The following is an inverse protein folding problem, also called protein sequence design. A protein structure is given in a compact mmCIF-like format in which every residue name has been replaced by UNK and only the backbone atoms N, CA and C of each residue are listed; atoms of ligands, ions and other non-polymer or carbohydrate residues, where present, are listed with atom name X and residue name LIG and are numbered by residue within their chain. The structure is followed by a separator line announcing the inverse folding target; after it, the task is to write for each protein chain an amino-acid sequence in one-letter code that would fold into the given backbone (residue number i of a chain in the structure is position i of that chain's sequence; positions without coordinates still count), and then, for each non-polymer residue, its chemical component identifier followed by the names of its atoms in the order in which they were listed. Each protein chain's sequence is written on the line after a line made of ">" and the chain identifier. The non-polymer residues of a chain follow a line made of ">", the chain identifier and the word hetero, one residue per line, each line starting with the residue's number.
data_IF_183828230882
#
_entry.id   IF_183828230882
#
_cell.length_a   1.000
_cell.length_b   1.000
_cell.length_c   1.000
_cell.angle_alpha   90.00
_cell.angle_beta   90.00
_cell.angle_gamma   90.00
#
_symmetry.space_group_name_H-M   'P 1'
#
loop_
_entity.id
_entity.type
_entity.pdbx_description
1 polymer ?
#
# COMPACT_ATOMS: atom_id res chain seq x y z
N UNK A 1 35.10 39.07 -18.92
CA UNK A 1 35.08 38.09 -20.33
C UNK A 1 36.36 38.12 -21.04
N UNK A 2 37.05 39.31 -21.37
CA UNK A 2 38.12 39.30 -22.18
C UNK A 2 39.33 38.92 -21.18
N UNK A 3 39.23 39.62 -19.81
CA UNK A 3 40.46 38.83 -18.55
C UNK A 3 40.32 37.77 -17.95
N UNK A 4 39.61 36.57 -18.33
CA UNK A 4 38.95 35.15 -17.92
C UNK A 4 40.08 34.93 -19.22
N UNK A 5 39.56 35.23 -20.20
CA UNK A 5 39.94 34.66 -21.79
C UNK A 5 41.59 34.68 -21.56
N UNK A 6 42.08 36.17 -21.52
CA UNK A 6 43.65 36.27 -21.36
C UNK A 6 44.37 35.55 -20.01
N UNK A 7 43.66 35.20 -19.52
CA UNK A 7 44.27 33.97 -18.12
C UNK A 7 44.26 32.88 -18.60
N UNK A 8 43.46 32.52 -19.52
CA UNK A 8 42.81 30.91 -19.78
C UNK A 8 42.49 30.54 -18.63
N UNK A 9 41.71 30.65 -17.91
CA UNK A 9 40.81 30.49 -16.75
C UNK A 9 40.06 29.00 -16.55
N UNK A 10 39.73 28.94 -18.11
CA UNK A 10 39.24 27.52 -18.83
C UNK A 10 40.61 26.84 -19.44
N UNK A 11 40.67 25.88 -18.82
CA UNK A 11 41.91 24.90 -19.06
C UNK A 11 41.57 23.44 -19.69
N UNK A 12 42.79 22.59 -19.99
CA UNK A 12 42.53 21.52 -20.51
C UNK A 12 41.86 20.36 -19.32
N UNK A 13 42.24 20.96 -17.68
CA UNK A 13 41.93 20.70 -16.55
C UNK A 13 40.49 20.42 -16.30
N UNK A 14 39.64 21.72 -16.65
CA UNK A 14 38.50 22.08 -16.10
C UNK A 14 37.68 20.69 -16.71
N UNK A 15 36.60 20.51 -15.61
CA UNK A 15 36.08 19.44 -16.15
C UNK A 15 34.48 19.82 -15.80
N UNK A 16 34.12 20.75 -15.22
CA UNK A 16 32.64 21.34 -15.43
C UNK A 16 32.85 23.08 -14.61
N UNK A 17 31.73 23.49 -15.63
CA UNK A 17 31.75 24.97 -15.32
C UNK A 17 30.03 25.37 -15.06
N UNK A 18 29.63 25.60 -13.91
CA UNK A 18 28.51 26.22 -12.88
C UNK A 18 27.92 27.85 -13.45
N UNK A 19 27.20 28.10 -14.20
CA UNK A 19 26.22 29.16 -14.60
C UNK A 19 25.25 29.16 -13.85
N UNK A 20 25.10 29.78 -12.62
CA UNK A 20 24.03 29.85 -11.57
C UNK A 20 23.69 31.51 -11.41
N UNK A 21 22.22 31.94 -11.06
CA UNK A 21 21.85 32.64 -11.09
C UNK A 21 20.54 32.53 -10.98
N UNK A 22 19.87 33.60 -9.67
CA UNK A 22 18.26 33.44 -9.08
C UNK A 22 17.69 34.52 -9.62
N UNK A 23 16.05 34.73 -10.59
CA UNK A 23 15.90 35.97 -11.14
C UNK A 23 14.24 35.81 -10.35
N UNK A 24 14.16 37.07 -9.94
CA UNK A 24 13.15 37.15 -9.33
C UNK A 24 11.80 38.22 -10.61
N UNK A 25 10.80 37.60 -10.66
CA UNK A 25 9.71 38.68 -11.33
C UNK A 25 8.57 39.00 -10.58
N UNK A 26 8.43 40.20 -10.06
CA UNK A 26 7.39 40.78 -9.47
C UNK A 26 6.15 41.04 -9.78
N UNK A 27 5.71 40.85 -11.18
CA UNK A 27 4.61 40.78 -11.67
C UNK A 27 3.47 39.28 -11.28
N UNK A 28 4.34 38.45 -11.48
CA UNK A 28 3.83 37.13 -11.09
C UNK A 28 4.44 36.29 -9.73
N UNK A 29 5.16 37.41 -8.76
CA UNK A 29 6.18 36.50 -7.69
C UNK A 29 6.40 35.62 -7.70
N UNK A 30 7.43 35.39 -8.97
CA UNK A 30 7.85 33.59 -9.41
C UNK A 30 9.20 34.25 -9.13
N UNK A 31 10.16 33.52 -8.61
CA UNK A 31 11.40 33.06 -8.01
C UNK A 31 12.01 31.92 -9.61
N UNK A 32 13.11 32.51 -10.10
CA UNK A 32 13.31 31.46 -11.27
C UNK A 32 14.51 31.27 -11.30
N UNK A 33 14.86 29.90 -10.48
CA UNK A 33 16.47 29.18 -10.30
C UNK A 33 16.91 29.18 -12.14
N UNK A 34 18.37 29.52 -12.32
CA UNK A 34 18.59 29.20 -13.61
C UNK A 34 19.95 28.17 -12.89
N UNK A 35 20.23 27.32 -14.03
CA UNK A 35 21.60 26.37 -13.89
C UNK A 35 22.07 26.00 -14.94
N UNK A 36 22.72 26.34 -15.52
CA UNK A 36 23.76 25.91 -16.71
C UNK A 36 25.03 25.30 -16.60
N UNK A 37 25.01 24.15 -16.45
CA UNK A 37 25.69 22.85 -16.46
C UNK A 37 27.01 22.30 -17.51
N UNK A 38 28.09 22.80 -17.89
CA UNK A 38 28.85 22.60 -18.98
C UNK A 38 29.83 21.59 -18.52
N UNK A 39 29.90 19.96 -18.77
CA UNK A 39 30.33 18.98 -18.58
C UNK A 39 31.78 18.99 -19.66
N UNK A 40 32.90 18.87 -19.24
CA UNK A 40 34.02 18.77 -20.02
C UNK A 40 34.81 16.97 -19.89
N UNK A 41 34.26 16.38 -21.00
CA UNK A 41 34.75 14.90 -20.82
C UNK A 41 36.03 15.30 -21.28
N UNK A 42 36.88 14.22 -21.16
CA UNK A 42 38.08 13.98 -21.22
C UNK A 42 38.62 13.75 -22.62
N UNK A 43 37.74 13.75 -23.33
CA UNK A 43 37.92 13.70 -25.27
C UNK A 43 38.13 15.34 -25.24
N UNK A 44 37.67 16.01 -24.52
CA UNK A 44 37.48 17.26 -24.99
C UNK A 44 35.78 17.74 -25.33
N UNK A 45 34.85 16.61 -25.61
CA UNK A 45 33.49 16.69 -25.79
C UNK A 45 32.85 17.41 -24.70
N UNK A 46 31.91 18.21 -25.04
CA UNK A 46 31.47 19.35 -24.43
C UNK A 46 30.08 19.46 -24.21
N UNK A 47 29.11 18.19 -23.00
CA UNK A 47 28.09 18.07 -23.08
C UNK A 47 27.71 19.25 -21.45
N UNK A 48 26.35 19.87 -22.26
CA UNK A 48 25.79 20.90 -21.22
C UNK A 48 24.07 20.52 -20.55
N UNK A 49 23.68 21.13 -19.77
CA UNK A 49 22.56 20.62 -19.22
C UNK A 49 22.34 22.03 -18.77
N UNK A 50 20.66 21.91 -19.08
CA UNK A 50 20.42 23.32 -18.95
C UNK A 50 18.93 22.85 -17.73
N UNK A 51 18.92 23.98 -16.33
CA UNK A 51 17.63 23.59 -15.83
C UNK A 51 17.09 24.74 -15.53
N UNK A 52 15.99 25.04 -15.25
CA UNK A 52 15.07 26.23 -14.81
C UNK A 52 14.39 25.50 -13.66
N UNK A 53 14.22 25.88 -13.16
CA UNK A 53 13.06 25.41 -11.58
C UNK A 53 12.54 26.99 -11.54
N UNK A 54 11.32 27.03 -11.52
CA UNK A 54 10.16 28.28 -10.85
C UNK A 54 9.65 28.01 -9.98
N UNK A 55 9.48 28.76 -8.66
CA UNK A 55 9.16 28.60 -7.67
C UNK A 55 8.30 29.61 -7.15
N UNK A 56 7.26 29.61 -6.03
CA UNK A 56 6.44 30.83 -5.55
C UNK A 56 6.60 30.71 -3.94
N UNK A 57 7.87 31.77 -3.44
CA UNK A 57 8.72 31.55 -2.34
C UNK A 57 8.07 32.51 -1.42
N UNK A 58 7.28 33.67 -1.68
CA UNK A 58 6.76 34.66 -1.12
C UNK A 58 5.28 34.52 -0.79
N UNK A 59 4.58 34.92 0.31
CA UNK A 59 3.62 34.89 0.45
C UNK A 59 3.19 36.01 0.42
N UNK A 60 2.31 36.52 -0.50
CA UNK A 60 2.01 38.47 -0.64
C UNK A 60 0.64 38.68 0.64
N UNK A 61 0.83 39.35 1.22
CA UNK A 61 -0.71 39.65 2.05
C UNK A 61 -2.04 39.56 1.12
N UNK A 62 -2.07 39.47 0.13
CA UNK A 62 -3.29 39.50 -0.50
C UNK A 62 -3.52 37.86 -0.47
N UNK A 63 -2.75 36.78 -0.21
CA UNK A 63 -3.25 35.83 -0.49
C UNK A 63 -2.89 34.84 0.81
N UNK A 64 -2.66 35.40 1.93
CA UNK A 64 -2.72 35.19 2.95
C UNK A 64 -3.61 34.64 3.70
N UNK A 65 -5.33 35.32 3.85
CA UNK A 65 -6.40 35.01 3.91
C UNK A 65 -6.90 33.71 4.12
N UNK A 66 -6.90 32.98 2.56
CA UNK A 66 -7.04 32.11 1.82
C UNK A 66 -5.98 31.30 2.42
N UNK A 67 -4.81 31.08 2.35
CA UNK A 67 -3.29 29.88 2.51
C UNK A 67 -3.46 29.59 4.21
N UNK A 68 -4.46 31.03 4.41
CA UNK A 68 -4.70 31.10 6.71
C UNK A 68 -5.58 29.52 6.90
N UNK A 69 -6.74 29.96 5.82
CA UNK A 69 -8.18 28.54 6.29
C UNK A 69 -7.28 27.46 5.82
N UNK A 70 -7.11 27.36 4.64
CA UNK A 70 -6.04 25.92 3.94
C UNK A 70 -5.47 25.63 4.93
N UNK A 71 -4.69 26.26 6.08
CA UNK A 71 -3.66 25.82 6.99
C UNK A 71 -4.53 24.99 7.97
N UNK A 72 -5.32 26.09 8.79
CA UNK A 72 -6.37 25.69 9.73
C UNK A 72 -7.14 24.44 9.16
N UNK A 73 -8.05 24.13 8.02
CA UNK A 73 -8.24 23.38 7.77
C UNK A 73 -8.09 22.31 7.93
N UNK A 74 -6.70 21.74 6.96
CA UNK A 74 -5.80 21.09 7.19
C UNK A 74 -4.89 20.47 8.70
N UNK A 75 -4.56 21.28 9.60
CA UNK A 75 -4.58 21.20 10.98
C UNK A 75 -5.79 20.43 11.56
N UNK A 76 -7.11 20.66 11.33
CA UNK A 76 -8.38 20.45 11.94
C UNK A 76 -8.44 18.85 11.37
N UNK A 77 -8.09 18.61 10.52
CA UNK A 77 -8.20 17.32 9.55
C UNK A 77 -7.19 16.34 10.15
N UNK A 78 -6.22 16.84 10.07
CA UNK A 78 -4.77 16.16 10.42
C UNK A 78 -5.20 15.87 12.72
N UNK A 79 -5.94 16.45 13.16
CA UNK A 79 -6.04 16.81 14.08
C UNK A 79 -7.10 15.14 14.37
N UNK A 80 -8.09 15.56 13.61
CA UNK A 80 -9.23 14.08 13.35
C UNK A 80 -8.86 13.16 13.01
N UNK A 81 -7.84 13.14 12.08
CA UNK A 81 -7.40 11.83 12.17
C UNK A 81 -6.48 11.40 12.61
N UNK A 82 -5.32 11.88 13.82
CA UNK A 82 -4.86 11.68 14.29
C UNK A 82 -5.51 10.80 16.02
N UNK A 83 -6.78 11.46 16.28
CA UNK A 83 -7.59 10.77 17.13
C UNK A 83 -8.07 9.66 16.62
N UNK A 84 -8.69 9.63 15.58
CA UNK A 84 -9.06 8.43 14.97
C UNK A 84 -8.29 7.36 14.99
N UNK A 85 -6.67 7.54 14.29
CA UNK A 85 -5.49 6.66 14.56
C UNK A 85 -5.08 5.82 16.14
N UNK A 86 -5.40 6.80 16.89
CA UNK A 86 -4.55 6.86 18.31
C UNK A 86 -5.87 5.70 18.77
N UNK A 87 -7.20 5.64 18.73
CA UNK A 87 -8.33 5.27 18.88
C UNK A 87 -8.44 4.07 18.44
N UNK A 88 -7.93 3.75 17.48
CA UNK A 88 -7.68 2.44 17.04
C UNK A 88 -6.85 2.00 17.44
N UNK A 89 -5.68 2.45 17.43
CA UNK A 89 -4.44 1.97 18.19
C UNK A 89 -4.90 1.26 19.66
N UNK A 90 -5.54 1.86 20.36
CA UNK A 90 -5.72 1.71 21.53
C UNK A 90 -6.37 0.33 21.77
N UNK A 91 -7.77 0.75 20.94
CA UNK A 91 -8.58 -0.17 20.66
C UNK A 91 -8.32 -1.85 20.17
N UNK A 92 -7.31 -1.98 19.17
CA UNK A 92 -6.90 -3.01 18.55
C UNK A 92 -4.87 -3.52 19.17
N UNK A 93 -4.88 -2.92 19.99
CA UNK A 93 -3.79 -2.82 20.76
C UNK A 93 -2.12 -3.16 19.45
N UNK A 94 -1.56 -4.35 19.59
CA UNK A 94 -0.90 -5.10 19.06
C UNK A 94 -1.26 -5.78 17.75
N UNK A 95 -2.77 -6.10 17.28
CA UNK A 95 -2.51 -6.60 16.74
C UNK A 95 -3.44 -5.34 15.24
N UNK A 96 -2.86 -4.35 15.77
CA UNK A 96 -3.04 -2.86 15.04
C UNK A 96 -1.69 -3.15 14.02
N UNK A 97 -0.53 -3.41 14.47
CA UNK A 97 0.57 -3.41 13.96
C UNK A 97 0.65 -4.46 12.35
N UNK A 98 0.00 -6.01 12.83
CA UNK A 98 0.03 -6.68 11.71
C UNK A 98 -1.24 -6.04 10.61
N UNK A 99 -2.06 -5.32 10.50
CA UNK A 99 -2.75 -4.87 9.39
C UNK A 99 -2.00 -4.00 8.56
N UNK A 100 -1.48 -4.34 7.10
CA UNK A 100 -0.98 -3.12 6.14
C UNK A 100 -1.95 -2.02 6.25
N UNK A 101 -3.15 -2.22 6.14
CA UNK A 101 -3.84 -1.13 5.97
C UNK A 101 -4.10 0.38 7.00
N UNK A 102 -3.78 -0.35 7.95
CA UNK A 102 -3.71 0.06 9.65
C UNK A 102 -2.90 0.97 9.67
N UNK A 103 -1.36 0.42 8.75
CA UNK A 103 -0.15 0.95 9.25
C UNK A 103 0.31 1.88 7.96
N UNK A 104 -0.71 2.11 7.09
CA UNK A 104 -0.38 3.04 5.66
C UNK A 104 -1.79 4.77 6.92
N UNK A 105 -2.41 4.23 7.09
CA UNK A 105 -2.69 5.12 8.35
C UNK A 105 -1.94 6.04 9.17
N UNK A 106 -1.14 5.42 9.72
CA UNK A 106 -0.23 5.99 10.76
C UNK A 106 1.09 6.73 9.62
N UNK A 107 1.44 6.14 8.38
CA UNK A 107 1.90 6.53 7.44
C UNK A 107 1.59 7.84 6.94
N UNK A 108 0.22 7.98 6.45
CA UNK A 108 -0.42 9.38 6.38
C UNK A 108 -0.04 10.23 7.56
N UNK A 109 0.01 10.09 8.90
CA UNK A 109 -0.29 11.10 9.74
C UNK A 109 1.09 11.67 9.65
N UNK A 110 2.47 10.62 10.21
CA UNK A 110 3.86 10.80 10.46
C UNK A 110 3.71 11.85 9.22
N UNK A 111 3.60 11.26 7.79
CA UNK A 111 3.93 12.51 6.91
C UNK A 111 3.20 13.67 6.70
N UNK A 112 2.11 13.47 7.52
CA UNK A 112 1.51 14.98 7.72
C UNK A 112 1.91 15.94 8.35
N UNK A 113 2.28 15.12 9.76
CA UNK A 113 3.73 16.24 10.27
C UNK A 113 4.51 16.70 10.13
N UNK A 114 5.15 16.01 9.59
CA UNK A 114 6.36 15.99 8.70
C UNK A 114 6.21 17.23 7.92
N UNK A 115 5.24 17.52 7.52
CA UNK A 115 4.85 17.99 6.17
C UNK A 115 4.98 19.76 6.83
N UNK A 116 4.32 19.94 8.13
CA UNK A 116 3.93 20.95 8.63
C UNK A 116 5.31 21.39 9.07
N UNK A 117 6.20 20.41 9.93
CA UNK A 117 7.73 20.65 10.14
C UNK A 117 8.26 21.36 8.72
N UNK A 118 8.49 20.59 7.76
CA UNK A 118 9.10 21.23 6.43
C UNK A 118 8.47 22.60 6.19
N UNK A 119 7.20 22.55 6.17
CA UNK A 119 6.41 23.94 5.67
C UNK A 119 6.67 25.14 6.56
N UNK A 120 7.58 24.66 8.05
CA UNK A 120 8.10 25.90 8.81
C UNK A 120 9.28 25.95 8.44
N UNK A 121 10.05 25.34 8.64
CA UNK A 121 11.87 25.04 7.59
C UNK A 121 11.80 25.79 6.84
N UNK A 122 11.00 25.73 5.49
CA UNK A 122 10.83 26.45 4.40
C UNK A 122 10.66 28.05 4.79
N UNK A 123 9.68 28.24 5.40
CA UNK A 123 9.42 29.95 6.13
C UNK A 123 10.36 29.87 6.63
N UNK A 124 10.96 29.59 7.14
CA UNK A 124 12.16 29.98 8.07
C UNK A 124 13.54 30.31 7.20
N UNK A 125 13.90 29.49 6.26
CA UNK A 125 15.01 29.22 5.10
C UNK A 125 14.06 30.30 4.73
N UNK A 126 13.68 30.98 3.76
CA UNK A 126 13.33 32.17 3.52
C UNK A 126 13.48 33.00 3.82
N UNK A 127 13.35 33.18 5.18
CA UNK A 127 13.32 34.65 6.33
C UNK A 127 14.69 34.99 5.99
N UNK A 128 15.82 33.95 6.51
CA UNK A 128 16.50 34.03 6.37
C UNK A 128 17.76 34.91 5.42
N UNK A 129 17.34 34.23 4.24
CA UNK A 129 17.54 34.33 2.86
C UNK A 129 17.00 35.89 2.11
N UNK A 130 16.03 36.22 2.91
CA UNK A 130 15.40 37.73 2.67
C UNK A 130 16.62 39.04 3.62
N UNK A 131 16.78 37.91 5.20
CA UNK A 131 17.89 39.08 5.61
C UNK A 131 18.75 39.13 5.11
N UNK A 132 19.63 38.25 4.81
CA UNK A 132 20.72 38.24 3.97
C UNK A 132 20.89 38.92 2.88
N UNK A 133 19.68 38.80 2.05
CA UNK A 133 19.52 40.01 0.90
C UNK A 133 19.39 41.34 1.27
N UNK A 134 18.29 41.73 2.17
CA UNK A 134 18.41 43.45 2.38
C UNK A 134 19.60 43.34 3.06
N UNK A 135 20.67 42.63 4.12
CA UNK A 135 21.89 43.47 4.65
C UNK A 135 23.18 43.13 3.39
N UNK A 136 22.97 42.45 1.67
CA UNK A 136 23.60 42.52 0.96
C UNK A 136 24.02 44.38 0.55
N UNK A 137 25.32 44.36 0.59
CA UNK A 137 25.59 45.56 -0.62
C UNK A 137 26.55 44.83 -1.62
N UNK A 138 26.55 46.16 -2.45
CA UNK A 138 26.56 45.73 -3.67
C UNK A 138 26.50 44.89 -4.93
N UNK A 139 25.28 44.51 -4.65
CA UNK A 139 25.26 42.77 -5.55
C UNK A 139 25.92 41.88 -5.34
N UNK A 140 26.10 41.78 -4.17
CA UNK A 140 26.87 40.57 -3.71
C UNK A 140 25.89 39.27 -3.94
N UNK A 141 25.96 37.86 -4.25
CA UNK A 141 25.86 36.91 -4.53
C UNK A 141 25.14 36.49 -2.94
N UNK A 142 23.91 36.21 -3.30
CA UNK A 142 23.52 35.51 -1.33
C UNK A 142 23.01 34.07 -2.46
N UNK A 143 23.32 33.07 -1.19
CA UNK A 143 23.21 32.06 -1.76
C UNK A 143 21.97 31.63 -0.91
N UNK A 144 21.07 30.68 -2.27
CA UNK A 144 20.17 30.84 -2.28
C UNK A 144 19.67 29.56 -2.19
N UNK A 145 20.82 28.12 -2.64
CA UNK A 145 20.60 26.62 -2.48
C UNK A 145 20.08 25.96 -0.97
N UNK A 146 20.06 26.86 0.10
CA UNK A 146 19.28 25.61 1.33
C UNK A 146 17.73 26.39 0.85
N UNK A 147 17.43 27.28 0.84
CA UNK A 147 15.92 27.75 0.68
C UNK A 147 15.41 26.68 -0.62
N UNK A 148 16.14 26.46 -2.36
CA UNK A 148 15.59 25.50 -3.13
C UNK A 148 15.22 24.22 -2.63
N UNK A 149 16.56 23.68 -1.89
CA UNK A 149 16.60 22.33 -1.15
C UNK A 149 15.47 22.11 0.00
N UNK A 150 15.21 22.85 0.75
CA UNK A 150 13.92 22.96 1.60
C UNK A 150 12.04 23.26 0.71
N UNK A 151 12.60 23.94 -0.23
CA UNK A 151 11.24 23.60 -0.74
C UNK A 151 11.02 22.43 -1.82
N UNK A 152 11.69 22.00 -2.35
CA UNK A 152 12.15 20.50 -3.46
C UNK A 152 12.02 19.66 -2.27
N UNK A 153 12.16 19.70 -0.73
CA UNK A 153 12.29 18.40 0.00
C UNK A 153 10.39 18.51 0.25
N UNK A 154 9.79 19.73 0.79
CA UNK A 154 8.57 20.16 0.71
C UNK A 154 8.00 19.62 0.09
N UNK A 155 8.14 20.19 -1.09
CA UNK A 155 7.10 19.37 -2.58
C UNK A 155 7.28 18.28 -2.51
N UNK A 156 8.42 17.64 -2.60
CA UNK A 156 8.46 16.08 -3.14
C UNK A 156 7.72 15.29 -1.32
N UNK A 157 7.70 15.90 -0.16
CA UNK A 157 7.07 14.81 0.57
C UNK A 157 5.45 15.44 0.67
N UNK A 158 5.15 16.75 -0.08
CA UNK A 158 3.88 16.77 0.11
C UNK A 158 2.93 16.13 -1.29
N UNK A 159 3.84 15.52 -2.33
CA UNK A 159 3.46 15.15 -3.27
C UNK A 159 2.91 13.45 -3.07
N UNK A 160 4.22 13.27 -2.04
CA UNK A 160 4.19 11.66 -1.38
C UNK A 160 2.91 11.60 -0.41
N UNK A 161 2.74 12.63 0.58
CA UNK A 161 1.17 12.49 0.97
C UNK A 161 0.31 12.22 0.32
N UNK A 162 0.04 13.30 -0.96
CA UNK A 162 -1.04 13.29 -1.79
C UNK A 162 -1.24 12.46 -2.61
N UNK A 163 -0.37 11.60 -2.84
CA UNK A 163 -0.28 10.60 -3.49
C UNK A 163 -0.35 9.04 -2.44
N UNK A 164 -0.01 9.08 -1.45
CA UNK A 164 -0.40 8.01 -0.41
C UNK A 164 -2.63 7.99 -0.06
N UNK A 165 -2.80 9.64 0.45
CA UNK A 165 -3.87 10.02 0.26
C UNK A 165 -4.49 9.57 -0.51
N UNK A 166 -4.81 9.73 -2.02
CA UNK A 166 -5.22 9.24 -3.05
C UNK A 166 -5.05 7.41 -3.05
N UNK A 167 -4.30 6.79 -2.75
CA UNK A 167 -4.42 5.46 -2.50
C UNK A 167 -4.93 4.78 -1.26
N UNK A 168 -5.36 5.73 -0.04
CA UNK A 168 -6.43 6.03 0.70
C UNK A 168 -8.14 6.03 0.19
N UNK A 169 -7.91 6.65 -0.53
CA UNK A 169 -9.48 6.79 -1.00
C UNK A 169 -9.63 5.81 -2.30
N UNK A 170 -8.99 4.23 -2.72
CA UNK A 170 -8.85 3.56 -2.95
C UNK A 170 -9.91 2.51 -1.95
N UNK A 171 -9.94 2.67 -0.57
CA UNK A 171 -10.79 2.10 0.27
C UNK A 171 -12.15 2.36 0.08
N UNK A 172 -12.55 3.41 -0.14
CA UNK A 172 -13.84 4.25 -0.32
C UNK A 172 -14.60 3.78 -1.48
N UNK A 173 -13.82 3.35 -2.20
CA UNK A 173 -14.24 2.72 -3.35
C UNK A 173 -14.39 1.07 -3.43
N UNK A 174 -14.27 0.57 -2.58
CA UNK A 174 -14.52 -0.73 -1.87
C UNK A 174 -16.23 -0.96 -1.56
N UNK A 175 -17.16 0.10 -1.75
CA UNK A 175 -18.23 0.06 -1.64
C UNK A 175 -18.52 -0.70 -3.47
N UNK A 176 -17.90 -0.56 -4.50
CA UNK A 176 -18.02 -1.12 -5.89
C UNK A 176 -17.39 -2.49 -6.09
N UNK A 177 -18.77 -3.25 -6.03
CA UNK A 177 -18.42 -4.75 -6.38
C UNK A 177 -17.06 -5.23 -7.51
N UNK A 178 -17.10 -4.27 -8.40
CA UNK A 178 -15.95 -4.67 -9.37
C UNK A 178 -14.37 -4.24 -8.89
N UNK A 179 -14.53 -3.37 -7.68
CA UNK A 179 -13.15 -3.00 -6.91
C UNK A 179 -12.84 -4.25 -5.79
N UNK A 180 -13.98 -5.09 -5.20
CA UNK A 180 -14.26 -5.90 -4.32
C UNK A 180 -13.12 -7.49 -5.33
N UNK A 181 -14.23 -7.30 -6.60
CA UNK A 181 -13.35 -8.67 -7.36
C UNK A 181 -11.94 -7.97 -7.66
N UNK A 182 -11.72 -6.80 -8.20
CA UNK A 182 -10.27 -6.78 -8.22
C UNK A 182 -9.64 -6.78 -7.29
N UNK A 183 -9.74 -6.14 -6.14
CA UNK A 183 -9.21 -6.52 -5.17
C UNK A 183 -9.12 -8.21 -4.62
N UNK A 184 -9.99 -8.64 -4.64
CA UNK A 184 -9.54 -10.24 -4.27
C UNK A 184 -8.76 -11.02 -5.77
N UNK A 185 -8.44 -10.65 -6.93
CA UNK A 185 -7.84 -11.19 -7.97
C UNK A 185 -6.30 -10.87 -7.88
N UNK A 186 -6.19 -9.65 -7.50
CA UNK A 186 -4.72 -8.86 -7.35
C UNK A 186 -4.44 -9.66 -5.71
N UNK A 187 -5.32 -9.84 -4.86
CA UNK A 187 -4.14 -10.50 -3.57
C UNK A 187 -4.40 -11.79 -3.83
N UNK A 188 -4.93 -12.94 -4.78
CA UNK A 188 -4.63 -14.11 -4.91
C UNK A 188 -4.00 -14.38 -5.78
N UNK A 189 -3.45 -13.23 -6.96
CA UNK A 189 -2.75 -13.64 -8.07
C UNK A 189 -1.42 -12.98 -7.86
N UNK A 190 -1.11 -12.67 -6.54
CA UNK A 190 0.20 -11.95 -5.78
C UNK A 190 0.68 -12.76 -6.13
N UNK A 191 1.21 -13.94 -5.37
CA UNK A 191 2.08 -14.58 -5.22
C UNK A 191 2.88 -15.55 -6.32
N UNK A 192 1.88 -15.62 -7.69
CA UNK A 192 2.40 -15.92 -9.18
C UNK A 192 2.47 -14.95 -10.09
N UNK A 193 2.09 -13.72 -9.49
CA UNK A 193 2.53 -12.18 -10.14
C UNK A 193 3.94 -11.90 -10.06
N UNK A 194 4.45 -12.18 -8.56
CA UNK A 194 5.01 -11.20 -7.89
C UNK A 194 6.63 -12.81 -8.91
N UNK A 195 6.14 -13.81 -8.54
CA UNK A 195 7.18 -14.95 -9.29
C UNK A 195 7.41 -14.93 -10.50
N UNK A 196 6.36 -14.28 -11.18
CA UNK A 196 6.56 -14.11 -12.91
C UNK A 196 7.37 -12.86 -13.34
N UNK A 197 7.15 -11.76 -12.11
CA UNK A 197 8.19 -10.31 -11.95
C UNK A 197 9.38 -10.64 -11.85
N UNK A 198 10.03 -11.88 -11.17
CA UNK A 198 10.95 -12.03 -10.51
C UNK A 198 11.83 -12.56 -11.96
N UNK A 199 10.97 -13.74 -12.52
CA UNK A 199 11.47 -14.37 -13.49
C UNK A 199 12.12 -13.35 -14.45
N UNK A 200 10.99 -12.34 -14.64
CA UNK A 200 10.90 -11.26 -15.87
C UNK A 200 12.47 -10.74 -15.90
N UNK A 201 12.51 -10.11 -14.50
CA UNK A 201 13.46 -8.73 -14.03
C UNK A 201 15.04 -9.71 -14.44
N UNK A 202 14.84 -10.77 -14.22
CA UNK A 202 16.04 -11.63 -14.44
C UNK A 202 16.20 -12.11 -15.62
N UNK A 203 15.82 -11.97 -16.93
CA UNK A 203 15.87 -11.36 -18.82
C UNK A 203 16.01 -10.48 -18.43
N UNK A 204 15.30 -9.06 -18.05
CA UNK A 204 15.51 -7.83 -18.26
C UNK A 204 16.83 -7.53 -18.21
N UNK A 205 17.70 -7.77 -16.69
CA UNK A 205 18.75 -7.72 -16.26
C UNK A 205 19.76 -8.17 -17.28
N UNK A 206 19.98 -9.56 -18.15
CA UNK A 206 20.64 -10.08 -18.68
C UNK A 206 20.37 -9.66 -20.39
N UNK A 207 19.08 -9.20 -20.45
CA UNK A 207 19.37 -8.65 -22.06
C UNK A 207 20.12 -6.74 -21.86
N UNK A 208 19.67 -6.45 -20.98
CA UNK A 208 20.80 -5.11 -20.05
C UNK A 208 21.88 -5.30 -20.50
N UNK A 209 22.67 -6.10 -19.93
CA UNK A 209 23.77 -6.19 -19.75
C UNK A 209 24.20 -6.65 -21.29
N UNK A 210 23.78 -7.68 -21.91
CA UNK A 210 24.11 -7.62 -23.34
C UNK A 210 24.03 -6.11 -24.21
N UNK A 211 22.83 -5.57 -23.98
CA UNK A 211 22.57 -4.30 -24.50
C UNK A 211 23.41 -3.25 -24.21
N UNK A 212 23.85 -3.38 -22.99
CA UNK A 212 24.94 -2.08 -22.81
C UNK A 212 26.28 -2.94 -23.63
N UNK A 213 26.77 -4.02 -23.45
CA UNK A 213 27.82 -4.51 -24.34
C UNK A 213 27.93 -4.14 -25.66
N UNK A 214 26.82 -4.61 -26.38
CA UNK A 214 26.82 -4.69 -27.67
C UNK A 214 26.73 -3.07 -28.48
N UNK A 215 25.82 -2.13 -27.75
CA UNK A 215 25.29 -0.71 -28.36
C UNK A 215 25.73 0.31 -27.47
N UNK A 216 26.76 0.00 -26.38
CA UNK A 216 27.22 1.46 -25.71
C UNK A 216 27.75 2.42 -25.95
N UNK A 217 28.69 2.02 -26.79
CA UNK A 217 29.17 3.34 -27.60
C UNK A 217 28.59 3.84 -28.34
N UNK A 218 27.57 2.88 -29.27
CA UNK A 218 27.43 3.60 -30.18
C UNK A 218 25.50 4.83 -29.94
N UNK A 219 25.20 4.31 -28.90
CA UNK A 219 23.71 4.33 -28.49
C UNK A 219 24.35 5.27 -27.25
N UNK A 220 23.18 6.44 -26.91
CA UNK A 220 22.94 6.84 -25.97
C UNK A 220 21.83 6.55 -24.46
N UNK A 221 21.09 5.86 -25.33
CA UNK A 221 20.23 4.92 -24.78
C UNK A 221 20.66 3.45 -24.28
N UNK A 222 21.82 3.26 -24.46
CA UNK A 222 22.49 2.00 -24.20
C UNK A 222 23.59 2.34 -23.60
N UNK A 223 23.75 3.65 -22.84
CA UNK A 223 25.51 3.94 -22.78
C UNK A 223 25.92 2.98 -21.42
N UNK A 224 24.73 3.06 -20.16
CA UNK A 224 25.21 2.72 -18.86
C UNK A 224 24.07 1.38 -18.81
N UNK A 225 24.50 0.38 -17.66
CA UNK A 225 23.36 -0.45 -17.73
C UNK A 225 22.20 -0.14 -17.07
N UNK A 226 22.17 1.16 -16.17
CA UNK A 226 20.94 2.48 -15.87
C UNK A 226 20.01 2.65 -16.96
N UNK A 227 20.66 3.21 -17.62
CA UNK A 227 19.70 3.48 -19.04
C UNK A 227 19.46 1.92 -20.16
N UNK A 228 20.36 1.36 -20.54
CA UNK A 228 20.29 0.18 -20.90
C UNK A 228 18.46 -0.37 -20.27
N UNK A 229 18.00 -0.84 -19.24
CA UNK A 229 17.79 -1.15 -18.16
C UNK A 229 16.41 -0.34 -18.40
N UNK A 230 16.36 0.89 -18.26
CA UNK A 230 15.29 1.76 -18.35
C UNK A 230 14.74 1.86 -20.06
N UNK A 231 15.72 1.90 -20.74
CA UNK A 231 15.24 2.06 -22.40
C UNK A 231 14.47 0.75 -22.60
N UNK A 232 15.12 -0.43 -22.03
CA UNK A 232 14.53 -2.02 -22.81
C UNK A 232 13.18 -1.72 -21.81
N UNK A 233 12.81 -1.72 -20.87
CA UNK A 233 11.74 -1.61 -19.82
C UNK A 233 10.53 -0.57 -20.21
N UNK A 234 11.32 0.37 -20.92
CA UNK A 234 9.94 1.26 -21.64
C UNK A 234 9.51 1.10 -23.34
N UNK A 235 10.74 0.28 -23.51
CA UNK A 235 10.68 -0.66 -25.18
C UNK A 235 9.65 -1.12 -24.76
N UNK A 236 9.45 -2.17 -24.02
CA UNK A 236 8.60 -3.30 -23.33
C UNK A 236 7.24 -2.87 -23.22
N UNK A 237 6.98 -1.89 -22.89
CA UNK A 237 5.55 -1.34 -21.94
C UNK A 237 5.33 -0.22 -23.42
N UNK A 238 5.97 -0.36 -24.83
CA UNK A 238 5.65 0.90 -25.45
C UNK A 238 5.16 2.09 -25.22
N UNK A 239 6.29 2.94 -24.49
CA UNK A 239 6.34 3.85 -23.80
C UNK A 239 7.28 5.23 -24.84
N UNK A 240 8.10 4.46 -25.29
CA UNK A 240 9.26 5.50 -26.70
C UNK A 240 8.02 5.25 -27.53
N UNK A 241 7.99 6.26 -28.61
CA UNK A 241 7.22 6.38 -29.79
C UNK A 241 8.35 6.56 -30.95
N UNK A 242 9.30 7.32 -30.77
CA UNK A 242 10.44 7.51 -31.71
C UNK A 242 11.61 6.81 -31.03
N UNK A 243 11.61 5.49 -30.82
CA UNK A 243 12.98 4.49 -30.71
C UNK A 243 13.77 4.70 -32.03
N UNK A 244 15.17 4.98 -32.13
CA UNK A 244 15.88 5.31 -33.28
C UNK A 244 16.30 3.76 -33.20
N UNK A 245 15.83 2.88 -34.39
CA UNK A 245 16.45 1.61 -35.10
C UNK A 245 17.78 1.57 -35.34
N UNK A 246 18.86 2.68 -35.42
CA UNK A 246 19.77 2.43 -36.04
C UNK A 246 20.75 2.17 -35.40
N UNK A 247 20.64 2.00 -34.00
CA UNK A 247 22.40 0.94 -32.54
C UNK A 247 21.78 -0.43 -33.42
N UNK A 248 20.05 -1.13 -33.42
CA UNK A 248 19.67 -2.36 -33.91
C UNK A 248 20.32 -2.84 -35.77
N UNK A 249 20.55 -1.69 -36.08
CA UNK A 249 21.17 -1.82 -38.29
C UNK A 249 22.44 -1.49 -37.88
N UNK A 250 22.96 -1.49 -36.97
CA UNK A 250 24.60 -0.92 -37.05
C UNK A 250 25.15 -2.53 -36.83
N UNK A 251 24.89 -2.87 -35.40
CA UNK A 251 25.59 -3.97 -35.40
C UNK A 251 25.01 -5.56 -35.77
N UNK A 252 25.77 -6.15 -36.31
CA UNK A 252 25.46 -7.33 -37.03
C UNK A 252 24.70 -8.49 -36.11
N UNK A 253 24.88 -8.46 -34.57
CA UNK A 253 23.70 -9.00 -34.09
C UNK A 253 22.52 -8.24 -33.44
N UNK A 254 22.64 -7.02 -33.74
CA UNK A 254 21.74 -5.95 -33.19
C UNK A 254 19.82 -6.69 -33.90
N UNK A 255 19.65 -7.18 -35.08
CA UNK A 255 18.28 -7.39 -35.36
C UNK A 255 18.44 -9.06 -34.80
N UNK A 256 19.25 -9.44 -34.73
CA UNK A 256 18.46 -10.82 -33.69
C UNK A 256 18.47 -10.75 -32.20
N UNK A 257 19.29 -9.58 -31.80
CA UNK A 257 18.64 -9.37 -30.50
C UNK A 257 17.46 -8.65 -30.10
N UNK A 258 16.84 -7.51 -31.17
CA UNK A 258 15.87 -7.00 -31.23
C UNK A 258 14.50 -8.33 -31.39
N UNK A 259 14.88 -9.02 -32.15
CA UNK A 259 13.64 -10.17 -32.17
C UNK A 259 13.61 -11.20 -30.97
N UNK A 260 14.70 -11.01 -30.43
CA UNK A 260 14.75 -12.02 -28.88
C UNK A 260 14.06 -11.48 -27.88
N UNK A 261 14.38 -10.07 -27.91
CA UNK A 261 13.52 -9.12 -27.02
C UNK A 261 11.92 -9.29 -27.14
N UNK A 262 11.50 -8.93 -28.63
CA UNK A 262 10.17 -8.71 -28.50
C UNK A 262 9.55 -10.04 -28.48
N UNK A 263 10.27 -11.46 -29.02
CA UNK A 263 9.72 -12.79 -28.59
C UNK A 263 9.39 -12.51 -26.85
N UNK A 264 10.09 -12.65 -26.05
CA UNK A 264 10.49 -12.56 -24.77
C UNK A 264 9.30 -11.15 -24.03
N UNK A 265 9.22 -10.10 -24.85
CA UNK A 265 8.27 -9.28 -24.53
C UNK A 265 6.85 -9.54 -24.42
N UNK A 266 6.38 -10.24 -26.03
CA UNK A 266 5.01 -10.76 -26.19
C UNK A 266 4.93 -12.00 -25.51
N UNK A 267 5.70 -12.93 -24.97
CA UNK A 267 5.58 -14.32 -23.77
C UNK A 267 5.47 -13.50 -23.15
N UNK A 268 6.00 -12.60 -22.48
CA UNK A 268 5.82 -11.80 -20.63
C UNK A 268 4.17 -11.67 -20.82
N UNK A 269 4.31 -10.47 -21.78
CA UNK A 269 2.75 -10.10 -21.80
C UNK A 269 1.66 -11.08 -21.59
N UNK A 270 1.87 -11.70 -22.18
CA UNK A 270 0.51 -13.00 -22.72
C UNK A 270 0.72 -13.92 -21.11
N UNK A 271 1.86 -14.18 -20.35
CA UNK A 271 1.61 -14.89 -19.42
C UNK A 271 0.96 -13.82 -18.47
N UNK A 272 1.32 -12.91 -17.85
CA UNK A 272 0.62 -11.60 -17.18
C UNK A 272 -1.10 -12.08 -17.53
N UNK A 273 -1.38 -11.91 -18.61
CA UNK A 273 -2.73 -12.00 -19.03
C UNK A 273 -3.44 -13.14 -18.47
N UNK A 274 -2.46 -14.51 -18.86
CA UNK A 274 -3.30 -15.59 -18.71
C UNK A 274 -3.65 -15.61 -16.85
N UNK A 275 -2.12 -15.25 -16.13
CA UNK A 275 -2.45 -15.19 -14.62
C UNK A 275 -3.60 -14.17 -14.16
N UNK A 276 -3.67 -13.42 -14.69
CA UNK A 276 -4.63 -12.09 -14.54
C UNK A 276 -6.32 -12.72 -14.54
N UNK A 277 -6.38 -13.10 -15.79
CA UNK A 277 -7.88 -13.92 -16.23
C UNK A 277 -8.05 -14.79 -15.45
N UNK A 278 -6.97 -16.03 -15.10
CA UNK A 278 -6.96 -17.04 -14.46
C UNK A 278 -7.54 -17.17 -13.00
N UNK A 279 -7.40 -16.01 -12.21
CA UNK A 279 -7.71 -15.58 -11.02
C UNK A 279 -8.90 -14.63 -10.94
N UNK A 280 -9.18 -14.02 -12.35
CA UNK A 280 -10.12 -13.06 -12.53
C UNK A 280 -11.70 -13.79 -11.82
N UNK A 281 -11.47 -14.97 -13.36
CA UNK A 281 -12.29 -16.16 -13.70
C UNK A 281 -12.59 -16.92 -11.81
N UNK A 282 -11.98 -16.88 -11.36
CA UNK A 282 -11.84 -16.99 -9.94
C UNK A 282 -12.75 -16.69 -9.33
N UNK A 283 -12.22 -15.24 -9.12
CA UNK A 283 -12.66 -14.43 -8.13
C UNK A 283 -14.52 -13.68 -8.47
N UNK A 284 -14.36 -13.97 -9.69
CA UNK A 284 -15.71 -13.26 -10.63
C UNK A 284 -16.70 -14.47 -9.84
N UNK A 285 -16.19 -15.68 -10.25
CA UNK A 285 -17.47 -17.20 -9.59
C UNK A 285 -17.63 -16.79 -7.88
N UNK A 286 -16.81 -16.66 -7.03
CA UNK A 286 -16.81 -16.04 -5.75
C UNK A 286 -17.92 -15.03 -5.76
N UNK A 287 -17.95 -13.98 -5.97
CA UNK A 287 -19.01 -12.87 -5.75
C UNK A 287 -20.07 -12.85 -6.81
N UNK A 288 -20.07 -14.01 -7.29
CA UNK A 288 -21.61 -14.29 -8.29
C UNK A 288 -22.85 -14.49 -7.29
N UNK A 289 -22.77 -15.25 -6.29
CA UNK A 289 -24.24 -15.09 -5.40
C UNK A 289 -24.18 -13.71 -4.28
N UNK A 290 -23.18 -13.16 -4.30
CA UNK A 290 -23.45 -11.83 -3.70
C UNK A 290 -24.52 -11.00 -4.55
N UNK A 291 -25.56 -11.02 -4.13
CA UNK A 291 -26.83 -9.96 -4.48
C UNK A 291 -26.47 -8.68 -4.42
N UNK A 292 -26.38 -8.02 -6.10
CA UNK A 292 -26.20 -6.52 -5.46
C UNK A 292 -27.40 -5.92 -5.01
N UNK A 293 -26.99 -5.09 -4.04
CA UNK A 293 -27.51 -3.66 -3.73
C UNK A 293 -27.00 -3.04 -3.12
N UNK A 294 -26.23 -1.67 -3.47
CA UNK A 294 -25.80 -0.66 -2.93
C UNK A 294 -27.02 0.08 -2.47
N UNK A 295 -27.81 -0.02 -2.16
CA UNK A 295 -29.56 0.10 -1.58
C UNK A 295 -29.21 0.03 -0.44
N UNK A 296 -28.92 -1.67 -0.04
CA UNK A 296 -29.06 -2.62 1.10
C UNK A 296 -27.88 -2.08 1.80
N UNK A 297 -26.81 -2.11 1.42
CA UNK A 297 -25.51 -1.34 1.64
C UNK A 297 -26.19 0.15 2.51
N UNK A 298 -26.31 0.74 1.63
CA UNK A 298 -26.54 1.95 2.32
C UNK A 298 -27.81 1.93 3.48
N UNK A 299 -29.00 1.39 3.38
CA UNK A 299 -30.04 1.25 4.03
C UNK A 299 -29.68 0.86 5.02
N UNK A 300 -28.64 -0.42 5.38
CA UNK A 300 -28.20 -0.92 6.10
C UNK A 300 -26.84 -0.26 7.20
N UNK A 301 -26.59 0.89 6.27
CA UNK A 301 -25.85 2.32 6.97
C UNK A 301 -26.26 3.61 8.03
N UNK A 302 -27.44 3.52 7.24
CA UNK A 302 -28.61 4.02 6.85
C UNK A 302 -29.25 3.67 8.72
N UNK A 303 -29.66 2.63 9.12
CA UNK A 303 -30.39 1.80 10.19
C UNK A 303 -28.94 1.84 11.39
N UNK A 304 -27.75 1.51 10.90
CA UNK A 304 -26.81 1.79 11.70
C UNK A 304 -26.70 2.76 12.65
N UNK A 305 -26.36 3.77 11.66
CA UNK A 305 -25.85 5.21 12.12
C UNK A 305 -27.01 5.71 12.66
N UNK A 306 -28.49 5.34 12.48
CA UNK A 306 -29.73 6.56 12.95
C UNK A 306 -29.91 5.58 14.53
N UNK A 307 -29.51 3.91 14.39
CA UNK A 307 -29.85 3.32 15.91
C UNK A 307 -28.96 3.70 16.58
N UNK A 308 -27.37 3.73 16.32
CA UNK A 308 -26.20 4.23 16.82
C UNK A 308 -26.44 5.81 17.66
N UNK A 309 -27.19 6.46 16.95
CA UNK A 309 -27.81 7.89 17.21
C UNK A 309 -28.42 7.51 18.52
N UNK A 310 -29.65 6.93 18.49
CA UNK A 310 -30.57 6.55 19.07
C UNK A 310 -30.05 5.67 20.50
N UNK A 311 -29.16 4.89 20.79
CA UNK A 311 -28.51 4.33 21.36
C UNK A 311 -27.87 4.86 22.46
N UNK A 312 -26.54 6.36 21.63
CA UNK A 312 -26.11 7.09 22.13
C UNK A 312 -27.41 8.40 23.12
N UNK A 313 -27.85 8.33 22.14
CA UNK A 313 -28.82 9.68 22.99
C UNK A 313 -29.55 9.43 24.00
N UNK A 314 -29.43 8.14 24.17
CA UNK A 314 -30.59 7.09 25.22
C UNK A 314 -29.47 7.29 26.77
N UNK A 315 -28.08 6.25 26.10
CA UNK A 315 -27.05 6.42 27.30
C UNK A 315 -26.98 7.90 27.95
N UNK A 316 -27.02 9.14 27.03
CA UNK A 316 -26.88 10.51 27.63
C UNK A 316 -27.73 10.63 28.57
N UNK A 317 -28.92 10.19 28.32
CA UNK A 317 -30.06 10.51 29.00
C UNK A 317 -30.62 9.84 30.70
N UNK A 318 -29.00 9.26 31.07
CA UNK A 318 -28.97 8.80 32.31
C UNK A 318 -30.42 7.52 32.93
N UNK A 319 -30.29 6.25 32.17
CA UNK A 319 -30.82 5.01 33.21
C UNK A 319 -32.40 4.71 33.47
N UNK A 320 -32.65 5.09 31.70
CA UNK A 320 -33.78 3.82 31.51
C UNK A 320 -33.43 2.74 30.80
N UNK A 321 -34.24 1.58 31.27
CA UNK A 321 -33.94 0.60 30.34
C UNK A 321 -33.93 0.29 28.94
N UNK A 322 -32.74 -0.51 28.37
CA UNK A 322 -32.79 -0.68 26.59
C UNK A 322 -34.26 -0.66 26.28
N UNK A 323 -35.02 -0.80 25.30
CA UNK A 323 -36.18 -1.13 25.33
C UNK A 323 -35.82 -2.37 24.40
N UNK A 324 -36.50 -3.52 24.71
CA UNK A 324 -36.11 -4.66 24.15
C UNK A 324 -35.90 -5.08 22.33
N UNK A 325 -37.33 -4.41 21.96
CA UNK A 325 -37.15 -3.98 20.62
C UNK A 325 -36.38 -3.69 19.77
N UNK A 326 -35.11 -2.89 20.28
CA UNK A 326 -33.76 -2.25 19.63
C UNK A 326 -32.73 -3.44 19.69
N UNK A 327 -33.08 -4.75 20.44
CA UNK A 327 -31.83 -5.45 20.38
C UNK A 327 -33.01 -6.55 19.42
N UNK A 328 -32.84 -6.34 18.11
CA UNK A 328 -32.86 -7.53 17.65
C UNK A 328 -31.62 -7.74 16.98
N UNK A 329 -31.21 -8.93 17.32
CA UNK A 329 -29.95 -9.34 17.17
C UNK A 329 -29.49 -9.35 16.12
N UNK A 330 -28.38 -9.06 15.30
CA UNK A 330 -27.82 -9.77 14.23
C UNK A 330 -28.35 -11.09 13.49
N UNK A 331 -28.95 -11.63 12.42
CA UNK A 331 -29.73 -12.68 12.14
C UNK A 331 -30.45 -13.31 13.17
N UNK A 332 -31.70 -13.40 12.64
CA UNK A 332 -32.97 -14.43 13.47
C UNK A 332 -32.33 -16.04 12.85
N UNK A 333 -31.53 -15.80 11.68
CA UNK A 333 -30.93 -17.31 10.95
C UNK A 333 -29.73 -18.02 11.73
N UNK A 334 -29.06 -16.66 12.78
CA UNK A 334 -27.98 -17.76 13.32
C UNK A 334 -28.29 -18.78 14.66
N UNK A 335 -29.50 -18.63 15.04
CA UNK A 335 -30.16 -19.55 16.00
C UNK A 335 -31.01 -20.68 16.42
N UNK A 336 -31.20 -20.90 14.20
CA UNK A 336 -31.71 -21.77 13.75
C UNK A 336 -31.22 -23.55 13.48
N UNK A 337 -29.88 -23.49 13.78
CA UNK A 337 -28.85 -24.19 13.68
C UNK A 337 -28.77 -24.92 15.17
N UNK A 338 -29.17 -24.72 16.76
CA UNK A 338 -29.26 -24.87 17.99
C UNK A 338 -29.58 -26.27 18.29
N UNK A 339 -28.77 -26.77 18.72
CA UNK A 339 -29.72 -28.00 19.47
C UNK A 339 -29.39 -27.95 20.79
N UNK A 340 -30.53 -28.41 21.26
CA UNK A 340 -30.23 -28.32 23.23
C UNK A 340 -30.16 -30.31 23.48
N UNK A 341 -28.72 -30.53 24.08
CA UNK A 341 -28.12 -31.46 23.90
C UNK A 341 -28.23 -31.80 25.44
N UNK A 342 -28.46 -32.79 26.37
CA UNK A 342 -27.75 -33.30 27.25
C UNK A 342 -26.29 -33.54 27.75
N UNK A 343 -26.07 -32.94 28.74
CA UNK A 343 -24.38 -32.77 29.14
C UNK A 343 -23.55 -33.84 28.89
N UNK A 344 -24.08 -35.02 29.17
CA UNK A 344 -23.37 -36.38 29.17
C UNK A 344 -23.16 -36.99 27.73
N UNK A 345 -24.12 -36.36 26.55
CA UNK A 345 -24.32 -36.65 25.50
C UNK A 345 -23.03 -36.09 24.55
N UNK A 346 -22.69 -34.36 25.14
CA UNK A 346 -21.97 -33.70 24.64
C UNK A 346 -20.82 -34.15 24.74
N UNK A 347 -20.73 -34.64 26.43
CA UNK A 347 -19.23 -35.59 26.87
C UNK A 347 -18.86 -36.72 25.76
N UNK A 348 -19.58 -37.03 25.44
CA UNK A 348 -19.46 -38.63 24.53
C UNK A 348 -19.29 -38.25 23.49
N UNK A 349 -19.83 -37.22 22.63
CA UNK A 349 -19.17 -36.60 21.40
C UNK A 349 -18.14 -36.11 21.56
N UNK A 350 -17.73 -35.37 22.55
CA UNK A 350 -16.19 -34.82 22.66
C UNK A 350 -15.06 -36.64 22.25
N UNK A 351 -15.74 -37.17 23.40
CA UNK A 351 -14.40 -38.12 23.56
C UNK A 351 -14.76 -39.56 22.09
N UNK A 352 -15.54 -39.40 21.19
CA UNK A 352 -15.96 -39.88 19.84
C UNK A 352 -15.09 -39.24 19.07
N UNK A 353 -15.43 -38.03 18.83
CA UNK A 353 -14.19 -37.06 18.11
C UNK A 353 -12.85 -37.07 18.27
N UNK A 354 -12.50 -37.62 19.66
CA UNK A 354 -11.02 -37.34 20.46
C UNK A 354 -10.49 -39.46 19.67
N UNK A 355 -11.48 -40.01 19.80
CA UNK A 355 -11.30 -41.54 19.14
C UNK A 355 -11.27 -41.66 17.81
N UNK A 356 -11.71 -40.80 17.21
CA UNK A 356 -11.88 -40.72 15.52
C UNK A 356 -10.36 -40.08 14.82
N UNK A 357 -10.09 -38.46 15.82
CA UNK A 357 -9.04 -37.94 15.29
C UNK A 357 -7.93 -39.03 15.63
N UNK A 358 -7.54 -39.63 16.94
CA UNK A 358 -6.48 -40.66 16.99
C UNK A 358 -6.56 -41.41 16.35
N UNK A 359 -8.10 -42.53 15.40
CA UNK A 359 -7.59 -43.48 14.69
C UNK A 359 -7.11 -42.93 13.33
N UNK A 360 -7.13 -41.63 12.81
CA UNK A 360 -6.97 -41.27 11.41
C UNK A 360 -5.52 -41.54 11.69
N UNK A 361 -4.87 -41.39 12.44
CA UNK A 361 -3.00 -41.09 12.50
C UNK A 361 -2.80 -42.68 11.94
N UNK A 362 -2.04 -42.69 10.99
CA UNK A 362 -1.94 -43.96 10.36
C UNK A 362 -0.69 -44.66 11.01
N UNK A 363 -0.95 -45.80 11.14
CA UNK A 363 -0.04 -46.62 11.81
C UNK A 363 0.40 -46.72 13.19
N UNK A 364 -0.45 -47.05 14.05
CA UNK A 364 -0.17 -47.38 15.42
C UNK A 364 -0.70 -48.64 16.40
N UNK A 365 -0.16 -49.21 17.19
CA UNK A 365 -1.09 -50.46 17.93
C UNK A 365 -1.60 -49.89 19.33
N UNK A 366 -2.56 -50.43 19.39
CA UNK A 366 -3.18 -49.81 20.84
C UNK A 366 -2.91 -49.78 22.22
N UNK A 367 -3.00 -48.89 22.47
CA UNK A 367 -2.28 -48.20 23.65
C UNK A 367 -3.05 -48.44 25.04
N UNK A 368 -2.58 -48.75 26.16
CA UNK A 368 -3.59 -48.73 27.32
C UNK A 368 -4.87 -47.72 27.82
N UNK A 369 -4.16 -46.38 26.93
CA UNK A 369 -5.15 -45.28 27.61
C UNK A 369 -5.98 -44.83 26.42
N UNK A 370 -6.15 -46.15 25.17
CA UNK A 370 -7.50 -46.01 24.21
C UNK A 370 -8.20 -47.18 24.33
N UNK A 371 -7.61 -48.16 25.86
CA UNK A 371 -8.74 -49.02 26.21
C UNK A 371 -9.65 -48.24 27.45
N UNK A 372 -8.64 -47.38 27.87
CA UNK A 372 -9.63 -46.49 28.98
C UNK A 372 -10.33 -45.12 28.65
N UNK A 373 -10.51 -45.05 27.58
CA UNK A 373 -11.13 -43.77 26.37
C UNK A 373 -11.93 -44.58 26.01
N UNK A 374 -12.16 -45.97 25.50
CA UNK A 374 -13.03 -46.54 24.77
C UNK A 374 -14.14 -46.98 26.12
N UNK A 375 -13.37 -47.40 27.04
CA UNK A 375 -14.29 -47.65 28.35
C UNK A 375 -15.03 -45.70 28.44
N UNK A 376 -14.60 -45.08 28.69
CA UNK A 376 -15.06 -44.50 29.52
C UNK A 376 -16.39 -43.62 28.30
N UNK A 377 -15.95 -44.06 27.10
CA UNK A 377 -16.97 -43.27 26.10
C UNK A 377 -18.24 -44.37 26.41
N UNK A 378 -18.00 -45.51 26.46
CA UNK A 378 -19.17 -46.95 26.72
C UNK A 378 -19.96 -46.33 27.78
N UNK A 379 -19.12 -46.00 28.68
CA UNK A 379 -19.70 -45.91 29.96
C UNK A 379 -20.55 -44.64 29.92
N UNK A 380 -20.49 -43.56 29.36
CA UNK A 380 -20.96 -42.31 29.21
C UNK A 380 -21.82 -42.29 28.06
N UNK A 381 -22.36 -43.38 27.05
CA UNK A 381 -23.38 -43.50 26.20
C UNK A 381 -24.16 -44.41 26.84
N UNK A 382 -24.23 -45.13 27.85
CA UNK A 382 -24.89 -46.28 28.40
C UNK A 382 -25.60 -45.60 29.48
N UNK A 383 -24.97 -44.86 30.07
CA UNK A 383 -25.43 -43.59 31.25
C UNK A 383 -27.05 -42.80 30.90
N UNK A 384 -28.14 -42.63 31.87
CA UNK A 384 -29.24 -41.96 31.24
C UNK A 384 -28.87 -40.63 31.55
N UNK A 385 -29.78 -40.00 30.61
CA UNK A 385 -29.57 -38.49 30.49
C UNK A 385 -29.55 -37.70 31.58
N UNK A 386 -28.40 -36.97 31.73
CA UNK A 386 -28.49 -35.58 32.81
C UNK A 386 -29.45 -34.47 32.72
N UNK A 387 -29.57 -34.29 33.45
CA UNK A 387 -30.99 -33.45 33.61
C UNK A 387 -30.39 -31.68 33.06
N UNK A 388 -28.84 -31.29 33.50
CA UNK A 388 -28.50 -30.79 32.42
C UNK A 388 -28.13 -30.54 31.20
N UNK A 389 -28.53 -29.35 30.80
CA UNK A 389 -28.82 -29.45 28.76
C UNK A 389 -27.49 -28.45 29.01
N UNK A 390 -27.18 -28.68 27.69
CA UNK A 390 -26.00 -27.95 26.88
C UNK A 390 -26.25 -27.52 25.18
N UNK A 391 -25.96 -26.46 24.82
CA UNK A 391 -25.72 -26.05 23.64
C UNK A 391 -25.24 -26.30 22.18
N UNK A 392 -25.71 -27.28 21.37
CA UNK A 392 -24.66 -27.49 20.33
C UNK A 392 -24.95 -26.88 19.12
N UNK A 393 -24.45 -26.58 18.11
CA UNK A 393 -24.19 -25.95 16.84
C UNK A 393 -24.44 -26.86 16.08
N UNK A 394 -25.34 -27.35 15.12
CA UNK A 394 -25.73 -28.20 13.63
C UNK A 394 -24.75 -27.26 12.41
N UNK A 395 -23.57 -27.61 11.87
CA UNK A 395 -23.65 -27.19 10.70
C UNK A 395 -24.50 -27.90 9.87
N UNK A 396 -25.02 -26.58 8.44
CA UNK A 396 -26.09 -27.44 7.72
C UNK A 396 -24.81 -27.64 6.75
N UNK A 397 -23.98 -27.86 6.47
CA UNK A 397 -22.57 -28.19 5.26
C UNK A 397 -22.50 -29.59 5.13
N UNK A 398 -23.37 -29.97 3.99
CA UNK A 398 -22.75 -31.40 3.80
C UNK A 398 -21.55 -32.31 2.76
N UNK A 399 -20.93 -30.90 3.31
CA UNK A 399 -19.03 -31.29 2.60
C UNK A 399 -18.27 -31.40 3.72
N UNK A 400 -17.97 -32.49 3.35
CA UNK A 400 -16.78 -33.41 4.16
C UNK A 400 -16.08 -32.49 5.26
N UNK A 401 -16.36 -32.49 6.45
CA UNK A 401 -15.53 -32.26 7.85
C UNK A 401 -14.57 -32.72 7.72
N UNK A 402 -13.45 -31.27 7.40
CA UNK A 402 -11.71 -31.53 7.47
C UNK A 402 -11.80 -31.25 8.77
N UNK A 403 -11.27 -31.55 10.30
CA UNK A 403 -10.58 -31.92 11.17
C UNK A 403 -9.43 -30.98 10.62
N UNK A 404 -9.27 -29.60 11.33
CA UNK A 404 -8.23 -28.72 11.53
C UNK A 404 -7.05 -29.34 12.73
N UNK A 405 -6.46 -29.55 12.61
CA UNK A 405 -5.28 -29.91 13.76
C UNK A 405 -4.92 -28.53 14.73
N UNK A 406 -5.15 -28.95 16.21
CA UNK A 406 -5.03 -27.74 17.17
C UNK A 406 -3.26 -26.83 16.78
N UNK A 407 -2.54 -27.81 16.82
CA UNK A 407 -1.18 -26.85 16.00
C UNK A 407 -0.91 -26.19 14.77
N UNK A 408 -2.29 -25.65 14.49
CA UNK A 408 -2.36 -25.21 13.09
C UNK A 408 -2.93 -23.75 13.46
N UNK A 409 -3.81 -23.72 14.78
CA UNK A 409 -4.42 -23.06 15.13
C UNK A 409 -3.38 -22.09 15.90
N UNK A 410 -2.35 -22.42 16.84
CA UNK A 410 -1.88 -21.39 17.52
C UNK A 410 -0.77 -20.51 16.40
N UNK A 411 -0.85 -21.25 15.59
CA UNK A 411 0.58 -20.53 14.17
C UNK A 411 -0.22 -19.23 13.44
N UNK A 412 -1.86 -18.90 13.72
CA UNK A 412 -2.80 -18.14 12.59
C UNK A 412 -3.10 -17.23 14.00
N UNK A 413 -2.78 -15.95 14.90
CA UNK A 413 -3.98 -15.31 15.66
C UNK A 413 -4.94 -14.68 15.30
N UNK A 414 -5.08 -14.69 13.75
CA UNK A 414 -6.72 -14.47 13.11
C UNK A 414 -7.68 -15.77 13.20
N UNK A 415 -7.03 -16.61 13.67
CA UNK A 415 -8.33 -18.20 14.03
C UNK A 415 -8.80 -18.04 15.57
N UNK A 416 -7.51 -17.55 16.26
CA UNK A 416 -7.55 -17.65 17.96
C UNK A 416 -8.81 -16.08 17.81
N UNK A 417 -8.49 -14.92 17.64
CA UNK A 417 -9.13 -14.28 17.63
C UNK A 417 -10.84 -13.78 16.66
N UNK A 418 -10.81 -15.07 16.35
CA UNK A 418 -12.45 -15.35 15.33
C UNK A 418 -12.74 -16.20 16.64
N UNK A 419 -12.37 -17.19 17.32
CA UNK A 419 -12.51 -18.39 18.12
C UNK A 419 -13.25 -17.36 19.56
N UNK A 420 -11.88 -15.86 19.86
CA UNK A 420 -12.51 -15.43 21.13
C UNK A 420 -13.88 -14.50 20.73
N UNK A 421 -13.98 -14.23 19.63
CA UNK A 421 -15.18 -13.10 19.22
C UNK A 421 -16.00 -14.41 19.07
N UNK A 422 -16.37 -15.36 19.05
CA UNK A 422 -17.81 -16.27 18.87
C UNK A 422 -17.85 -16.86 20.57
N UNK A 423 -17.03 -16.85 21.30
CA UNK A 423 -17.11 -17.26 22.79
C UNK A 423 -17.78 -16.32 23.86
N UNK A 424 -18.10 -15.41 23.11
CA UNK A 424 -18.39 -14.07 24.02
C UNK A 424 -18.83 -13.97 25.37
N UNK A 425 -17.52 -13.71 26.05
CA UNK A 425 -17.70 -12.76 27.27
C UNK A 425 -16.91 -11.53 27.10
N UNK A 426 -17.56 -10.96 28.46
CA UNK A 426 -17.20 -9.96 28.94
C UNK A 426 -15.56 -9.35 28.75
#
# INVERSE_FOLDING_TARGET
>A
MFYLKKYKWLDLKTRAVFIEFLTYNPNCNLFNTVQVVFEIGASGYVNYRFEIQTRRLLIVESDFRGTQVVFVCFGLVLLLLTIRVIYKMIKKGKTFFSDALELFDVIIVLLSIASIYLFINRIAQLNIYLTKLSESKNNEFVNYFHLFVADNTFTALSASLVFLATFRLWKLLRFMKIVKVMEKTLYHSSGPLLAALLYHSTFMVALSVIATSFFGSESEYFRNFYKSMTTLLLLSMNLIDDFPMHPFEQHKLGSAFFVLFALLSIYFINVYIVIITYYYSQAKTFYCNEKRMVQEYLKNKWIYYTTLLKVRLTQLRGGQDIPENLIQSISVDRYNDLCIVAKNRMKAMALISKCVLRNEEKSRTMTEEDYELISEVIWQLFRKDTDEKELFFKCEEEETVKFVDDRKIEKDPLVYARILLEMGRI
#
